data_IF_001194804659
#
_entry.id   IF_001194804659
#
_cell.length_a   1.000
_cell.length_b   1.000
_cell.length_c   1.000
_cell.angle_alpha   90.00
_cell.angle_beta   90.00
_cell.angle_gamma   90.00
#
_symmetry.space_group_name_H-M   'P 1'
#
loop_
_entity.id
_entity.type
_entity.pdbx_description
1 polymer ?
#
# COMPACT_ATOMS: atom_id res chain seq x y z
N UNK A 1 11.54 10.94 -16.10
CA UNK A 1 10.59 10.90 -16.67
C UNK A 1 9.41 11.46 -15.08
N UNK A 2 8.87 12.26 -15.20
CA UNK A 2 7.76 12.42 -14.11
C UNK A 2 6.53 11.41 -14.53
N UNK A 3 6.35 10.66 -12.88
CA UNK A 3 5.40 9.75 -13.06
C UNK A 3 4.39 10.05 -12.60
N UNK A 4 3.17 9.96 -13.74
CA UNK A 4 1.77 10.63 -13.27
C UNK A 4 0.66 9.70 -12.46
N UNK A 5 1.25 9.71 -10.99
CA UNK A 5 0.96 8.91 -10.16
C UNK A 5 0.46 9.88 -8.96
N UNK A 6 0.09 8.95 -7.97
CA UNK A 6 -0.16 9.88 -6.52
C UNK A 6 0.48 9.12 -5.34
N UNK A 7 1.08 9.54 -4.76
CA UNK A 7 1.86 9.20 -3.57
C UNK A 7 1.35 9.17 -2.27
N UNK A 8 0.51 8.04 -1.49
CA UNK A 8 -0.68 7.92 -0.76
C UNK A 8 0.53 7.60 0.82
N UNK A 9 -0.20 8.49 1.27
CA UNK A 9 0.20 8.13 3.15
C UNK A 9 -0.09 6.80 3.40
N UNK A 10 0.10 6.55 4.67
CA UNK A 10 -0.08 5.21 5.30
C UNK A 10 -1.58 5.19 5.77
N UNK A 11 -2.16 6.18 6.33
CA UNK A 11 -3.37 6.43 6.44
C UNK A 11 -4.26 6.36 6.05
N UNK A 12 -4.12 6.74 3.94
CA UNK A 12 -4.68 7.03 2.94
C UNK A 12 -4.71 5.82 2.54
N UNK A 13 -3.78 5.23 2.50
CA UNK A 13 -3.38 3.40 2.16
C UNK A 13 -4.80 2.62 2.60
N UNK A 14 -4.77 2.70 4.23
CA UNK A 14 -5.33 2.03 5.07
C UNK A 14 -6.96 2.11 4.76
N UNK A 15 -7.06 3.37 4.78
CA UNK A 15 -8.63 4.04 4.37
C UNK A 15 -9.48 3.39 3.00
N UNK A 16 -8.24 3.81 2.33
CA UNK A 16 -8.75 2.91 0.84
C UNK A 16 -8.34 1.09 0.62
N UNK A 17 -8.41 0.78 1.12
CA UNK A 17 -8.46 -0.45 1.98
C UNK A 17 -9.93 -1.17 2.89
N UNK A 18 -10.47 -0.14 2.97
CA UNK A 18 -11.78 0.08 3.71
C UNK A 18 -11.36 -0.01 5.62
N UNK A 19 -10.08 0.76 6.05
CA UNK A 19 -9.73 0.78 7.20
C UNK A 19 -9.23 -0.22 8.02
N UNK A 20 -8.55 -0.93 7.29
CA UNK A 20 -7.57 -2.02 7.79
C UNK A 20 -6.49 -0.93 8.74
N UNK A 21 -6.17 -1.69 10.11
CA UNK A 21 -5.56 -1.16 10.74
C UNK A 21 -3.90 -1.72 10.44
N UNK A 22 -3.40 -0.18 11.01
CA UNK A 22 -2.00 -0.03 10.90
C UNK A 22 -1.33 -1.30 11.88
N UNK A 23 -1.62 -1.97 12.32
CA UNK A 23 -1.01 -3.52 12.82
C UNK A 23 -1.26 -4.47 11.67
N UNK A 24 -2.80 -4.35 11.59
CA UNK A 24 -2.62 -5.54 10.41
C UNK A 24 -1.77 -5.41 9.33
N UNK A 25 -1.63 -4.32 8.89
CA UNK A 25 -0.80 -3.59 7.38
C UNK A 25 0.45 -4.50 7.94
N UNK A 26 1.45 -3.67 8.89
CA UNK A 26 2.37 -4.28 8.97
C UNK A 26 2.70 -5.44 8.90
N UNK A 27 1.88 -6.28 10.00
CA UNK A 27 1.62 -7.86 9.67
C UNK A 27 1.69 -7.88 8.56
N UNK A 28 1.21 -7.69 7.56
CA UNK A 28 1.43 -8.37 5.74
C UNK A 28 2.35 -8.02 5.27
N UNK A 29 3.20 -7.02 5.61
CA UNK A 29 4.24 -6.73 5.49
C UNK A 29 5.25 -7.35 5.77
N UNK A 30 5.38 -7.87 6.96
CA UNK A 30 6.46 -8.77 7.37
C UNK A 30 5.85 -10.48 6.69
N UNK A 31 4.98 -10.62 6.82
CA UNK A 31 4.50 -12.01 5.88
C UNK A 31 4.87 -11.94 4.06
N UNK A 32 5.51 -10.67 3.71
CA UNK A 32 5.76 -10.35 2.31
C UNK A 32 4.51 -10.12 1.56
N UNK A 33 3.40 -9.73 1.88
CA UNK A 33 2.32 -10.20 1.47
C UNK A 33 1.18 -8.52 1.74
N UNK A 34 2.04 -7.03 1.31
CA UNK A 34 1.58 -6.04 1.49
C UNK A 34 2.07 -5.46 -0.01
N UNK A 35 1.33 -4.80 -0.38
CA UNK A 35 2.15 -3.60 -1.59
C UNK A 35 3.38 -3.18 -1.56
N UNK A 36 3.90 -3.06 -2.89
CA UNK A 36 5.33 -2.43 -2.76
C UNK A 36 5.30 -1.05 -2.21
N UNK A 37 5.87 -0.68 -0.76
CA UNK A 37 6.22 0.49 -0.27
C UNK A 37 7.72 1.45 -0.35
N UNK A 38 7.37 2.54 -0.07
CA UNK A 38 8.40 3.09 -0.12
C UNK A 38 8.56 3.45 1.58
N UNK A 39 10.10 3.57 2.34
CA UNK A 39 10.00 4.19 3.26
C UNK A 39 11.04 5.32 3.03
N UNK A 40 10.39 6.67 3.73
CA UNK A 40 10.87 7.82 3.84
C UNK A 40 12.30 8.22 4.16
N UNK A 41 13.10 9.15 4.31
CA UNK A 41 13.85 9.28 5.46
C UNK A 41 13.29 9.57 6.77
N UNK A 42 12.10 9.95 7.19
CA UNK A 42 12.10 10.14 8.27
C UNK A 42 10.86 9.01 8.87
N UNK A 43 11.15 7.38 7.79
CA UNK A 43 10.69 6.33 8.44
C UNK A 43 9.29 6.14 8.45
N UNK A 44 8.51 7.16 7.75
CA UNK A 44 7.13 6.91 7.45
C UNK A 44 6.86 6.30 5.73
N UNK A 45 5.63 5.70 6.13
CA UNK A 45 5.66 4.71 4.87
C UNK A 45 4.90 5.62 3.65
N UNK A 46 5.27 5.18 2.42
CA UNK A 46 4.18 6.33 1.37
C UNK A 46 4.26 4.70 0.87
N UNK A 47 3.04 4.56 -0.53
CA UNK A 47 2.93 3.80 -1.78
C UNK A 47 2.08 4.49 -2.64
N UNK A 48 2.88 4.44 -3.68
CA UNK A 48 2.19 4.75 -5.04
C UNK A 48 0.89 4.53 -5.53
N UNK A 49 -0.06 5.02 -5.99
CA UNK A 49 -1.49 4.53 -5.96
C UNK A 49 -1.57 3.60 -6.95
N UNK A 50 -0.68 3.40 -8.05
CA UNK A 50 -0.68 2.37 -9.52
C UNK A 50 -0.35 1.30 -8.66
N UNK A 51 0.69 1.13 -7.46
CA UNK A 51 1.26 0.01 -7.04
C UNK A 51 -0.05 -0.82 -5.98
N UNK A 52 -0.68 0.10 -5.44
CA UNK A 52 -1.34 0.01 -4.84
C UNK A 52 -2.58 -0.74 -5.57
N UNK A 53 -2.77 -0.43 -6.61
CA UNK A 53 -3.99 -0.57 -7.94
C UNK A 53 -4.02 -2.05 -8.24
N UNK A 54 -2.43 -2.04 -7.96
CA UNK A 54 -1.64 -3.61 -9.25
C UNK A 54 -1.47 -4.49 -7.86
N UNK A 55 -1.46 -4.46 -6.88
CA UNK A 55 -1.27 -4.80 -5.63
C UNK A 55 -2.78 -5.42 -5.13
N UNK A 56 -3.65 -4.40 -4.87
CA UNK A 56 -5.18 -4.89 -5.26
C UNK A 56 -5.53 -6.15 -6.06
N UNK A 57 -5.59 -5.50 -7.65
CA UNK A 57 -5.89 -6.70 -9.03
C UNK A 57 -5.47 -8.02 -8.43
N UNK A 58 -3.85 -7.97 -8.03
CA UNK A 58 -3.33 -8.84 -7.74
C UNK A 58 -3.94 -10.13 -6.57
N UNK A 59 -5.14 -9.42 -5.91
CA UNK A 59 -5.86 -10.43 -4.83
C UNK A 59 -6.92 -10.74 -5.38
N UNK A 60 -7.12 -10.64 -6.51
CA UNK A 60 -8.79 -10.48 -7.01
C UNK A 60 -9.02 -12.24 -7.40
N UNK A 61 -9.80 -12.98 -6.90
CA UNK A 61 -10.25 -14.41 -7.08
C UNK A 61 -10.86 -14.43 -7.97
N UNK A 62 -10.50 -15.55 -8.62
CA UNK A 62 -12.08 -15.91 -10.07
C UNK A 62 -13.03 -16.58 -9.31
N UNK A 63 -14.24 -16.08 -9.55
CA UNK A 63 -15.78 -16.27 -9.31
C UNK A 63 -15.93 -17.54 -9.59
#
# INVERSE_FOLDING_TARGET
MMRQDKLLTLPEVLDELGGVSRRTFYRWRELGRAPVCLQLPNDELRVWRSDLLAWLDSLRQAA
#
